data_IF_429755818360
#
_entry.id   IF_429755818360
#
_cell.length_a   1.000
_cell.length_b   1.000
_cell.length_c   1.000
_cell.angle_alpha   90.00
_cell.angle_beta   90.00
_cell.angle_gamma   90.00
#
_symmetry.space_group_name_H-M   'P 1'
#
loop_
_entity.id
_entity.type
_entity.pdbx_description
1 polymer ?
#
# COMPACT_ATOMS: atom_id res chain seq x y z
N UNK A 1 -8.00 15.62 -17.42
CA UNK A 1 -7.82 15.59 -15.53
C UNK A 1 -8.89 14.46 -15.48
N UNK A 2 -7.77 13.07 -14.58
CA UNK A 2 -9.09 12.05 -14.44
C UNK A 2 -10.06 12.28 -13.40
N UNK A 3 -10.86 11.31 -13.28
CA UNK A 3 -12.64 11.73 -12.65
C UNK A 3 -12.31 10.37 -12.16
N UNK A 4 -13.40 10.36 -10.93
CA UNK A 4 -13.69 9.22 -9.96
C UNK A 4 -14.54 7.97 -11.07
N UNK A 5 -15.36 8.81 -11.56
CA UNK A 5 -16.04 7.51 -12.51
C UNK A 5 -15.46 7.06 -13.64
N UNK A 6 -13.83 7.33 -13.77
CA UNK A 6 -13.19 6.48 -14.81
C UNK A 6 -12.54 5.56 -14.03
N UNK A 7 -13.11 5.16 -12.22
CA UNK A 7 -12.37 3.75 -11.56
C UNK A 7 -13.14 2.64 -11.36
N UNK A 8 -12.92 1.93 -11.46
CA UNK A 8 -13.96 0.96 -10.84
C UNK A 8 -14.16 0.72 -9.49
N UNK A 9 -15.26 0.62 -9.06
CA UNK A 9 -15.98 0.50 -7.95
C UNK A 9 -15.85 -0.91 -7.14
N UNK A 10 -15.61 -0.53 -5.98
CA UNK A 10 -15.50 -2.05 -4.98
C UNK A 10 -15.71 -1.52 -3.90
N UNK A 11 -15.73 -2.70 -2.87
CA UNK A 11 -15.98 -2.25 -1.27
C UNK A 11 -14.29 -2.55 -1.16
N UNK A 12 -14.12 -1.41 -0.13
CA UNK A 12 -12.58 -1.30 0.37
C UNK A 12 -12.71 -1.79 1.56
N UNK A 13 -11.70 -2.49 1.90
CA UNK A 13 -11.42 -2.66 3.36
C UNK A 13 -11.03 -1.51 4.21
N UNK A 14 -10.43 -0.47 3.62
CA UNK A 14 -10.35 0.80 4.15
C UNK A 14 -9.35 1.24 4.62
N UNK A 15 -8.76 -0.27 5.64
CA UNK A 15 -7.48 0.24 6.64
C UNK A 15 -6.72 -1.49 6.43
N UNK A 16 -6.10 -1.60 5.41
CA UNK A 16 -5.49 -3.06 5.34
C UNK A 16 -3.77 -2.60 5.13
N UNK A 17 -3.62 -2.56 6.65
CA UNK A 17 -2.12 -1.97 7.20
C UNK A 17 -1.78 -3.69 7.73
N UNK A 18 0.01 -3.60 8.09
CA UNK A 18 0.17 -5.07 8.51
C UNK A 18 -0.18 -5.95 9.77
N UNK A 19 -0.75 -5.04 10.35
CA UNK A 19 -1.49 -5.96 11.78
C UNK A 19 -2.66 -6.57 11.51
N UNK A 20 -3.39 -5.89 10.29
CA UNK A 20 -4.53 -6.81 9.86
C UNK A 20 -4.95 -7.97 8.88
N UNK A 21 -3.49 -8.02 8.71
CA UNK A 21 -3.01 -9.57 7.57
C UNK A 21 -2.21 -10.26 8.38
N UNK A 22 -2.77 -11.67 8.34
CA UNK A 22 -2.67 -12.94 9.35
C UNK A 22 -1.43 -13.68 7.93
N UNK A 23 -0.71 -13.79 8.49
CA UNK A 23 0.86 -15.29 7.70
C UNK A 23 1.14 -15.86 8.53
N UNK A 24 1.14 -17.23 7.58
CA UNK A 24 1.45 -18.32 8.77
C UNK A 24 2.59 -19.26 7.21
N UNK A 25 3.66 -20.27 8.15
CA UNK A 25 4.65 -20.37 7.30
C UNK A 25 4.04 -21.45 6.29
N UNK A 26 4.47 -21.20 5.07
CA UNK A 26 4.82 -22.01 4.09
C UNK A 26 5.75 -22.82 4.11
N UNK A 27 5.96 -24.22 3.42
CA UNK A 27 6.83 -24.61 3.43
C UNK A 27 7.28 -24.59 1.76
N UNK A 28 8.65 -24.41 1.56
CA UNK A 28 9.52 -23.80 0.75
C UNK A 28 10.27 -25.56 0.04
N UNK A 29 10.13 -25.56 -1.12
CA UNK A 29 10.80 -26.78 -1.54
C UNK A 29 12.17 -26.68 -1.50
N UNK A 30 12.92 -25.69 -1.35
CA UNK A 30 14.47 -25.10 -1.30
C UNK A 30 14.78 -24.42 0.18
N UNK A 31 13.70 -25.31 1.25
CA UNK A 31 14.21 -24.87 2.60
C UNK A 31 14.23 -23.46 3.21
N UNK A 32 14.05 -22.34 2.36
CA UNK A 32 13.68 -21.28 3.30
C UNK A 32 12.31 -20.96 3.59
N UNK A 33 12.28 -19.65 4.82
CA UNK A 33 11.17 -19.65 5.31
C UNK A 33 10.29 -19.29 4.48
N UNK A 34 9.18 -19.55 3.71
CA UNK A 34 8.29 -18.69 3.22
C UNK A 34 7.00 -18.73 3.63
N UNK A 35 6.27 -17.26 3.96
CA UNK A 35 5.16 -17.51 4.59
C UNK A 35 3.85 -16.90 3.59
N UNK A 36 3.06 -17.65 3.68
CA UNK A 36 1.64 -17.08 3.07
C UNK A 36 0.58 -16.48 4.17
N UNK A 37 -0.24 -15.29 2.74
CA UNK A 37 -1.13 -14.56 3.93
C UNK A 37 -2.38 -15.90 3.81
N UNK A 38 -2.94 -15.93 5.34
CA UNK A 38 -3.83 -16.69 5.82
C UNK A 38 -5.48 -16.64 5.78
N UNK A 39 -5.57 -15.26 5.90
CA UNK A 39 -6.54 -14.47 6.72
C UNK A 39 -6.23 -12.69 6.67
N UNK A 40 -7.13 -12.04 6.40
CA UNK A 40 -7.72 -10.41 7.00
C UNK A 40 -8.69 -10.48 7.77
N UNK A 41 -8.53 -9.52 8.73
CA UNK A 41 -8.83 -8.86 10.22
C UNK A 41 -9.80 -7.52 9.92
N UNK A 42 -10.20 -7.52 10.69
CA UNK A 42 -10.86 -5.90 11.35
C UNK A 42 -11.02 -5.14 9.80
N UNK A 43 -12.60 -5.84 9.55
CA UNK A 43 -13.44 -4.76 9.26
C UNK A 43 -14.26 -3.56 9.53
N UNK A 44 -13.77 -3.27 10.17
CA UNK A 44 -14.79 -1.88 10.69
C UNK A 44 -14.87 -0.52 10.34
N UNK A 45 -13.74 -0.45 9.00
CA UNK A 45 -13.46 0.79 7.87
C UNK A 45 -13.99 0.38 6.70
N UNK A 46 -14.62 -0.59 6.41
CA UNK A 46 -15.45 -1.06 5.25
C UNK A 46 -16.14 -0.03 4.56
N UNK A 47 -16.19 0.33 3.05
CA UNK A 47 -16.40 1.43 2.35
C UNK A 47 -16.99 0.93 0.91
N UNK A 48 -17.78 1.49 0.39
CA UNK A 48 -17.99 1.95 -1.02
C UNK A 48 -16.56 2.69 -1.94
N UNK A 49 -15.85 2.12 -2.67
CA UNK A 49 -15.13 2.76 -2.93
C UNK A 49 -14.46 2.48 -4.75
N UNK A 50 -13.65 2.42 -4.72
CA UNK A 50 -12.42 1.98 -5.79
C UNK A 50 -11.20 1.03 -5.38
N UNK A 51 -10.89 0.39 -6.46
CA UNK A 51 -9.93 -0.73 -6.32
C UNK A 51 -8.49 -0.28 -6.14
N UNK A 52 -8.06 1.02 -7.03
CA UNK A 52 -7.00 1.89 -6.96
C UNK A 52 -7.10 2.76 -5.46
N UNK A 53 -8.15 2.78 -4.71
CA UNK A 53 -8.16 3.12 -3.40
C UNK A 53 -7.42 2.10 -2.46
N UNK A 54 -7.69 0.64 -3.06
CA UNK A 54 -7.37 -0.59 -1.90
C UNK A 54 -5.91 -0.69 -1.87
N UNK A 55 -5.40 -0.47 -3.61
CA UNK A 55 -4.13 -0.53 -3.50
C UNK A 55 -3.36 0.34 -3.06
N UNK A 56 -3.53 1.48 -2.91
CA UNK A 56 -2.73 3.20 -2.46
C UNK A 56 -2.73 2.96 -0.67
N UNK A 57 -3.90 2.38 -0.30
CA UNK A 57 -3.86 2.12 1.08
C UNK A 57 -2.73 1.04 1.62
N UNK A 58 -2.97 0.20 0.72
CA UNK A 58 -1.62 -1.33 1.08
C UNK A 58 -0.54 -0.53 0.76
N UNK A 59 0.06 -0.11 -0.46
CA UNK A 59 1.26 0.23 -0.65
C UNK A 59 1.75 1.28 0.35
N UNK A 60 0.61 2.20 0.88
CA UNK A 60 1.31 3.05 1.75
C UNK A 60 2.15 2.56 3.00
N UNK A 61 0.84 1.85 3.64
CA UNK A 61 1.59 0.91 4.66
C UNK A 61 2.37 0.32 4.89
N UNK A 62 2.68 -0.59 3.88
CA UNK A 62 3.78 -1.51 3.34
C UNK A 62 5.09 -0.85 2.96
N UNK A 63 4.69 0.60 2.83
CA UNK A 63 5.86 1.23 2.59
C UNK A 63 6.52 1.77 3.97
N UNK A 64 5.95 1.49 4.90
CA UNK A 64 5.64 1.94 6.27
C UNK A 64 6.58 0.98 6.90
N UNK A 65 6.79 -0.27 6.66
CA UNK A 65 6.97 -1.20 7.63
C UNK A 65 8.19 -1.48 6.55
N UNK A 66 8.26 -1.29 5.46
CA UNK A 66 9.72 -1.66 4.33
C UNK A 66 10.68 -0.81 4.47
N UNK A 67 12.11 -2.03 4.77
CA UNK A 67 13.52 -1.34 4.62
C UNK A 67 13.52 -1.16 3.44
N UNK A 68 13.05 -1.17 2.32
CA UNK A 68 13.05 -0.85 0.81
C UNK A 68 11.62 0.00 0.41
N UNK A 69 11.16 1.26 1.32
CA UNK A 69 10.04 1.81 1.40
C UNK A 69 9.54 1.64 -0.23
N UNK A 70 10.18 2.59 -1.36
CA UNK A 70 9.87 3.07 -2.28
C UNK A 70 9.45 1.69 -3.04
N UNK A 71 10.80 0.67 -3.15
CA UNK A 71 10.38 -0.65 -4.04
C UNK A 71 8.63 -1.69 -3.70
N UNK A 72 8.67 -1.51 -2.65
CA UNK A 72 7.11 -2.34 -2.31
C UNK A 72 6.09 -2.10 -3.02
N UNK A 73 6.01 -0.97 -3.23
CA UNK A 73 4.88 -0.55 -4.44
C UNK A 73 4.68 -1.53 -5.92
N UNK A 74 5.50 -1.99 -5.98
CA UNK A 74 5.49 -2.59 -7.12
C UNK A 74 5.39 -4.13 -7.04
N UNK A 75 5.79 -4.73 -5.43
CA UNK A 75 5.46 -6.23 -4.97
C UNK A 75 3.96 -6.44 -4.49
N UNK A 76 3.81 -5.01 -3.65
CA UNK A 76 2.15 -5.49 -4.15
C UNK A 76 1.30 -5.18 -5.16
N UNK A 77 1.78 -4.58 -6.15
CA UNK A 77 1.03 -4.17 -7.48
C UNK A 77 1.16 -5.29 -8.14
N UNK A 78 2.62 -6.10 -7.95
CA UNK A 78 2.24 -7.93 -9.01
C UNK A 78 1.50 -8.14 -8.10
N UNK A 79 1.26 -8.58 -6.98
CA UNK A 79 -0.21 -9.42 -6.02
C UNK A 79 -1.13 -9.31 -6.62
N UNK A 80 -1.31 -7.91 -6.36
CA UNK A 80 -3.13 -7.06 -6.95
C UNK A 80 -3.06 -7.44 -8.16
N UNK A 81 -2.32 -6.80 -9.14
CA UNK A 81 -2.88 -7.09 -10.65
C UNK A 81 -2.95 -8.43 -11.28
N UNK A 82 -2.28 -9.62 -10.41
CA UNK A 82 -2.67 -10.66 -10.90
C UNK A 82 -3.82 -11.20 -10.60
N UNK A 83 -4.36 -10.30 -10.19
CA UNK A 83 -6.24 -11.19 -9.61
C UNK A 83 -7.03 -10.11 -10.41
N UNK A 84 -6.42 -8.47 -9.98
CA UNK A 84 -7.23 -7.48 -10.50
C UNK A 84 -6.69 -6.54 -11.03
N UNK A 85 -6.38 -6.39 -12.15
CA UNK A 85 -5.62 -5.60 -13.35
C UNK A 85 -6.05 -4.27 -13.08
N UNK A 86 -5.22 -2.98 -12.73
CA UNK A 86 -5.90 -1.99 -13.25
C UNK A 86 -5.88 -1.11 -14.04
N UNK A 87 -7.04 -0.62 -14.23
CA UNK A 87 -6.82 0.55 -15.70
C UNK A 87 -5.58 1.19 -15.67
N UNK A 88 -5.32 1.32 -17.45
CA UNK A 88 -4.43 2.48 -17.69
C UNK A 88 -4.73 3.90 -16.73
N UNK A 89 -5.92 4.36 -16.30
CA UNK A 89 -6.60 5.54 -15.70
C UNK A 89 -6.40 5.50 -14.08
N UNK A 90 -6.49 4.19 -13.92
CA UNK A 90 -6.42 4.06 -11.86
C UNK A 90 -5.14 4.14 -12.28
N UNK A 91 -4.17 3.46 -12.29
CA UNK A 91 -2.73 2.79 -12.48
C UNK A 91 -1.46 4.28 -12.81
N UNK A 92 -2.38 5.26 -13.80
CA UNK A 92 -1.60 6.62 -13.23
C UNK A 92 -2.28 7.71 -12.14
N UNK A 93 -3.26 7.35 -11.56
CA UNK A 93 -3.88 8.24 -10.71
C UNK A 93 -2.81 7.52 -8.98
N UNK A 94 -2.02 6.42 -9.38
CA UNK A 94 -1.68 5.52 -8.00
C UNK A 94 -0.49 6.16 -7.43
N UNK A 95 0.66 7.28 -7.51
CA UNK A 95 1.41 7.78 -7.05
C UNK A 95 0.29 8.63 -6.22
N UNK A 96 -0.05 9.70 -6.56
CA UNK A 96 -0.66 10.94 -6.19
C UNK A 96 -1.81 10.38 -5.12
N UNK A 97 -2.41 9.27 -5.12
CA UNK A 97 -3.33 8.27 -4.21
C UNK A 97 -2.24 7.83 -3.10
N UNK A 98 -1.47 7.44 -3.35
CA UNK A 98 -0.31 6.57 -2.17
C UNK A 98 -0.04 7.82 -1.41
N UNK A 99 0.74 9.46 -1.78
CA UNK A 99 0.93 10.38 -1.69
C UNK A 99 -0.41 11.00 -0.64
N UNK A 100 -1.34 11.12 -1.04
CA UNK A 100 -2.73 11.46 -0.29
C UNK A 100 -3.44 10.81 0.83
N UNK A 101 -2.70 9.34 0.84
CA UNK A 101 -3.54 8.44 2.20
C UNK A 101 -2.07 8.86 3.10
N UNK A 102 -0.68 8.78 2.84
CA UNK A 102 0.55 9.39 3.36
C UNK A 102 0.08 10.78 4.11
N UNK A 103 -0.56 11.21 4.02
CA UNK A 103 -1.19 12.63 3.71
C UNK A 103 -2.29 12.41 5.05
N UNK A 104 -3.02 12.05 4.72
CA UNK A 104 -4.63 11.80 5.54
C UNK A 104 -3.89 10.86 6.70
N UNK A 105 -2.83 10.03 6.62
CA UNK A 105 -2.61 9.27 8.27
C UNK A 105 -1.90 9.72 8.95
N UNK A 106 -1.00 10.80 7.99
CA UNK A 106 -0.04 11.50 9.23
C UNK A 106 -0.61 12.93 9.94
N UNK A 107 -1.88 13.61 9.12
CA UNK A 107 -2.42 14.54 9.89
C UNK A 107 -3.39 13.80 10.66
N UNK A 108 -4.33 12.72 10.36
CA UNK A 108 -5.10 12.09 11.51
C UNK A 108 -4.62 11.83 12.69
N UNK A 109 -2.93 11.68 12.63
CA UNK A 109 -2.07 11.03 13.45
C UNK A 109 -1.82 12.28 14.56
N UNK A 110 -1.34 13.23 14.08
CA UNK A 110 -1.45 13.94 14.79
C UNK A 110 -2.33 14.90 15.52
N UNK A 111 -3.43 14.72 14.94
CA UNK A 111 -4.85 15.15 15.61
C UNK A 111 -4.87 14.31 16.60
N UNK A 112 -5.34 12.81 16.49
CA UNK A 112 -5.58 11.99 17.24
C UNK A 112 -4.57 11.95 18.41
N UNK A 113 -2.64 12.35 18.50
CA UNK A 113 -2.34 12.63 19.48
C UNK A 113 -2.33 14.01 20.57
N UNK A 114 -3.12 14.81 19.75
CA UNK A 114 -3.71 16.23 20.75
C UNK A 114 -4.93 15.61 21.53
N UNK A 115 -5.98 14.62 21.13
CA UNK A 115 -6.94 14.53 21.71
C UNK A 115 -6.87 13.19 23.07
N UNK A 116 -5.60 12.29 22.45
CA UNK A 116 -5.31 11.45 23.31
C UNK A 116 -3.91 11.37 23.49
N UNK A 117 -3.10 11.71 24.03
CA UNK A 117 -2.01 12.49 24.43
C UNK A 117 -1.25 10.98 25.25
N UNK A 118 -2.18 10.48 25.60
CA UNK A 118 -1.64 9.29 26.83
C UNK A 118 -1.23 7.80 25.58
N UNK A 119 -2.16 7.66 24.47
CA UNK A 119 -1.55 6.94 23.24
C UNK A 119 -0.71 7.66 22.23
N UNK A 120 0.10 8.15 22.56
CA UNK A 120 1.05 9.17 21.70
C UNK A 120 1.99 8.12 20.95
N UNK A 121 2.68 7.35 21.48
CA UNK A 121 3.49 6.50 21.22
C UNK A 121 2.89 5.23 19.98
N UNK A 122 1.45 4.81 20.29
CA UNK A 122 0.60 4.13 19.27
C UNK A 122 0.64 4.66 18.42
N UNK A 123 -0.08 6.30 18.43
CA UNK A 123 -0.70 6.91 17.33
C UNK A 123 0.28 7.14 16.27
N UNK A 124 1.59 7.79 16.94
CA UNK A 124 2.96 8.00 16.01
C UNK A 124 3.43 6.60 15.25
N UNK A 125 3.16 5.39 15.23
CA UNK A 125 4.27 4.26 14.83
C UNK A 125 4.41 4.75 13.43
N UNK A 126 3.12 5.11 12.42
CA UNK A 126 3.34 5.84 11.30
C UNK A 126 3.93 6.65 10.98
N UNK A 127 3.65 7.47 11.66
CA UNK A 127 3.99 8.96 12.14
C UNK A 127 5.78 9.12 12.01
N UNK A 128 6.26 8.06 12.31
CA UNK A 128 8.01 7.81 13.00
C UNK A 128 8.63 7.92 11.65
N UNK A 129 8.15 6.93 10.65
CA UNK A 129 9.08 7.29 9.21
C UNK A 129 8.11 7.57 8.30
N UNK A 130 6.58 8.16 8.11
CA UNK A 130 5.90 8.35 7.37
C UNK A 130 6.46 9.29 6.67
N UNK A 131 6.20 10.72 7.39
CA UNK A 131 7.13 12.20 6.29
C UNK A 131 7.98 11.82 5.93
N UNK A 132 9.11 11.22 6.26
CA UNK A 132 10.30 10.90 5.53
C UNK A 132 9.80 9.81 4.19
N UNK A 133 9.01 9.44 4.22
CA UNK A 133 8.61 8.40 2.92
C UNK A 133 7.58 9.28 2.13
N UNK A 134 6.76 10.09 2.67
CA UNK A 134 6.16 11.06 1.74
C UNK A 134 7.26 11.93 1.36
N UNK A 135 8.50 12.33 2.09
CA UNK A 135 9.50 13.38 1.41
C UNK A 135 10.21 12.90 0.20
N UNK A 136 10.37 11.36 0.52
CA UNK A 136 11.06 11.01 -0.86
C UNK A 136 10.43 10.47 -1.64
N UNK A 137 9.09 9.90 -1.67
CA UNK A 137 8.18 10.23 -3.00
C UNK A 137 8.00 11.24 -3.74
N UNK A 138 8.35 12.66 -2.71
CA UNK A 138 8.05 13.51 -3.27
C UNK A 138 8.95 14.57 -4.40
N UNK A 139 10.56 14.19 -3.56
CA UNK A 139 11.99 14.65 -4.16
C UNK A 139 12.43 13.51 -5.29
N UNK A 140 11.73 12.30 -5.38
CA UNK A 140 11.85 11.13 -6.71
C UNK A 140 10.95 11.77 -7.57
N UNK A 141 9.81 12.06 -7.75
CA UNK A 141 8.72 12.47 -8.22
C UNK A 141 8.39 11.31 -9.10
N UNK A 142 6.82 11.35 -9.58
CA UNK A 142 5.90 10.50 -9.78
C UNK A 142 7.14 9.75 -10.80
N UNK A 143 7.23 10.09 -11.96
CA UNK A 143 7.90 9.14 -12.87
C UNK A 143 9.10 8.33 -12.47
N UNK A 144 9.76 8.41 -11.79
CA UNK A 144 10.59 7.51 -11.19
C UNK A 144 10.43 6.69 -10.36
N UNK A 145 9.10 6.97 -9.24
CA UNK A 145 8.59 6.07 -8.70
C UNK A 145 7.85 5.14 -9.31
N UNK A 146 6.86 5.65 -10.07
CA UNK A 146 6.18 4.64 -10.73
C UNK A 146 6.96 3.43 -12.03
N UNK A 147 8.49 3.91 -12.22
CA UNK A 147 9.10 3.32 -13.24
C UNK A 147 9.46 2.16 -12.42
N UNK A 148 10.06 2.58 -10.90
CA UNK A 148 10.25 1.70 -9.78
C UNK A 148 9.22 0.70 -9.79
N UNK A 149 8.18 0.96 -9.28
CA UNK A 149 7.04 -0.06 -9.12
C UNK A 149 6.83 -0.64 -10.39
N UNK A 150 6.63 -0.10 -11.07
CA UNK A 150 5.66 -0.98 -12.85
C UNK A 150 6.98 -1.70 -13.26
N UNK A 151 8.19 -1.37 -13.22
CA UNK A 151 9.40 -2.46 -13.61
C UNK A 151 9.60 -3.82 -12.00
N UNK A 152 9.37 -3.13 -11.21
CA UNK A 152 9.21 -4.49 -10.27
C UNK A 152 7.73 -5.31 -10.30
N UNK A 153 6.87 -4.75 -10.43
CA UNK A 153 5.64 -5.13 -10.61
C UNK A 153 5.44 -6.48 -12.57
N UNK A 154 6.24 -5.69 -13.05
CA UNK A 154 6.81 -6.94 -14.34
C UNK A 154 7.50 -7.90 -14.36
N UNK A 155 8.69 -7.57 -13.64
CA UNK A 155 9.44 -8.71 -12.98
C UNK A 155 9.20 -10.12 -12.67
N UNK A 156 8.12 -9.88 -11.81
CA UNK A 156 7.01 -11.42 -11.53
C UNK A 156 5.84 -11.66 -12.66
N UNK A 157 5.84 -11.13 -13.70
CA UNK A 157 4.95 -11.63 -14.98
C UNK A 157 6.03 -12.53 -16.18
N UNK A 158 7.38 -11.99 -15.86
CA UNK A 158 8.55 -12.63 -16.57
C UNK A 158 9.19 -14.05 -16.01
N UNK A 159 8.62 -14.21 -14.40
CA UNK A 159 8.96 -15.60 -13.72
C UNK A 159 8.12 -16.65 -14.05
N UNK A 160 6.58 -16.22 -14.23
CA UNK A 160 5.04 -17.09 -14.38
C UNK A 160 5.80 -18.15 -15.92
N UNK A 161 6.91 -17.65 -16.48
CA UNK A 161 6.90 -18.54 -17.68
C UNK A 161 8.11 -20.03 -17.35
N UNK A 162 8.41 -20.41 -16.67
CA UNK A 162 8.85 -21.62 -16.17
C UNK A 162 7.65 -22.59 -15.63
#
# INVERSE_FOLDING_TARGET
>A
MTKLSHFRECINHGDLNDHNILMEPSKSACGDAMYRVSGVVDFDDMSYGYYVFEVAITIMYMMVESKNPVQVGGHVLAGFESIVPLTPVERGALFLLVCSRFCQSLVMAAYSCQLHPENEEYLMITAKTGWKHLQQMFDMGQKAVEEIWFDTAKSYESGISM
#
